data_IF_521294705031
#
_entry.id   IF_521294705031
#
_cell.length_a   1.000
_cell.length_b   1.000
_cell.length_c   1.000
_cell.angle_alpha   90.00
_cell.angle_beta   90.00
_cell.angle_gamma   90.00
#
_symmetry.space_group_name_H-M   'P 1'
#
loop_
_entity.id
_entity.type
_entity.pdbx_description
1 polymer ?
#
# COMPACT_ATOMS: atom_id res chain seq x y z
N UNK A 1 -2.70 19.19 9.90
CA UNK A 1 -1.86 18.23 8.98
C UNK A 1 -1.97 17.13 9.59
N UNK A 2 -1.54 16.17 8.33
CA UNK A 2 -0.83 14.54 8.60
C UNK A 2 0.26 14.50 9.39
N UNK A 3 -0.06 14.01 10.97
CA UNK A 3 1.88 13.83 11.57
C UNK A 3 2.80 13.21 11.01
N UNK A 4 2.98 12.45 9.86
CA UNK A 4 3.86 11.92 9.07
C UNK A 4 4.29 12.76 7.96
N UNK A 5 3.69 13.87 7.60
CA UNK A 5 4.03 14.60 6.80
C UNK A 5 4.79 15.83 7.09
N UNK A 6 4.54 16.13 8.55
CA UNK A 6 5.27 17.15 9.13
C UNK A 6 6.92 16.77 9.50
N UNK A 7 6.61 15.50 10.07
CA UNK A 7 7.92 14.70 10.44
C UNK A 7 8.19 14.84 9.37
N UNK A 8 8.02 14.38 8.27
CA UNK A 8 8.68 14.60 6.54
C UNK A 8 9.41 15.24 6.66
N UNK A 9 8.88 16.63 6.55
CA UNK A 9 9.51 17.86 6.37
C UNK A 9 10.42 18.58 7.55
N UNK A 10 9.94 18.22 8.84
CA UNK A 10 11.20 18.50 9.46
C UNK A 10 11.77 17.29 9.78
N UNK A 11 12.16 16.65 10.17
CA UNK A 11 13.34 15.50 10.81
C UNK A 11 13.46 14.21 9.05
N UNK A 12 13.17 13.81 8.73
CA UNK A 12 13.24 12.97 7.74
C UNK A 12 13.90 13.33 6.76
N UNK A 13 13.71 14.57 6.11
CA UNK A 13 14.69 15.41 5.60
C UNK A 13 15.95 15.59 5.13
N UNK A 14 15.73 16.28 6.78
CA UNK A 14 17.41 16.26 7.46
C UNK A 14 18.59 15.12 7.33
N UNK A 15 17.58 14.21 8.13
CA UNK A 15 18.19 12.96 7.86
C UNK A 15 18.61 11.95 6.90
N UNK A 16 17.77 12.51 5.75
CA UNK A 16 18.49 12.16 4.26
C UNK A 16 19.65 12.73 3.36
N UNK A 17 19.53 14.11 3.87
CA UNK A 17 20.46 15.25 3.39
C UNK A 17 21.78 14.68 3.83
N UNK A 18 21.33 14.43 4.92
CA UNK A 18 22.95 14.33 6.17
C UNK A 18 23.66 12.82 5.59
N UNK A 19 22.67 11.96 5.42
CA UNK A 19 23.23 10.39 5.18
C UNK A 19 23.88 10.24 3.68
N UNK A 20 23.30 10.82 2.43
CA UNK A 20 23.10 10.75 1.16
C UNK A 20 23.66 11.74 0.64
N UNK A 21 24.29 13.01 1.24
CA UNK A 21 25.40 14.55 1.07
C UNK A 21 25.00 14.94 -0.69
N UNK A 22 23.45 15.20 -0.39
CA UNK A 22 22.60 16.05 -1.39
C UNK A 22 23.03 16.92 -1.61
N UNK A 23 23.27 17.62 -2.65
CA UNK A 23 23.76 18.91 -3.12
C UNK A 23 22.04 20.01 -2.89
N UNK A 24 21.46 19.50 -3.35
CA UNK A 24 19.97 20.10 -3.14
C UNK A 24 18.73 19.24 -2.65
N UNK A 25 17.76 19.91 -1.60
CA UNK A 25 17.11 19.87 -0.95
C UNK A 25 15.94 18.82 -1.92
N UNK A 26 15.68 19.21 -2.98
CA UNK A 26 14.62 18.66 -4.01
C UNK A 26 15.42 17.92 -4.54
N UNK A 27 16.43 16.89 -4.75
CA UNK A 27 16.92 15.43 -4.61
C UNK A 27 16.40 14.43 -3.43
N UNK A 28 16.02 15.23 -2.49
CA UNK A 28 15.68 14.21 -1.21
C UNK A 28 14.34 13.50 -1.80
N UNK A 29 14.34 12.38 -1.42
CA UNK A 29 13.26 11.47 -2.20
C UNK A 29 11.93 11.48 -1.20
N UNK A 30 10.90 11.61 -2.05
CA UNK A 30 9.71 11.28 -1.67
C UNK A 30 8.89 10.48 -1.90
N UNK A 31 7.89 10.11 -1.26
CA UNK A 31 6.59 9.32 -1.50
C UNK A 31 5.56 9.97 -2.47
N UNK A 32 5.54 9.56 -4.01
CA UNK A 32 4.47 10.16 -4.76
C UNK A 32 2.95 9.53 -4.45
N UNK A 33 3.16 7.97 -4.26
CA UNK A 33 1.44 7.58 -4.43
C UNK A 33 1.31 6.54 -3.40
N UNK A 34 0.55 6.13 -2.85
CA UNK A 34 0.63 4.96 -1.85
C UNK A 34 -0.81 3.78 -2.86
N UNK A 35 -0.74 2.96 -3.48
CA UNK A 35 -1.53 2.00 -4.63
C UNK A 35 -1.67 0.56 -3.61
N UNK A 36 -3.12 1.02 -3.39
CA UNK A 36 -3.95 -0.39 -3.04
C UNK A 36 -4.72 -1.43 -3.96
N UNK A 37 -4.01 -2.37 -3.84
CA UNK A 37 -4.93 -3.69 -5.13
C UNK A 37 -5.36 -4.61 -3.99
N UNK A 38 -6.65 -4.92 -4.56
CA UNK A 38 -7.09 -6.33 -4.21
C UNK A 38 -7.33 -7.05 -5.53
N UNK A 39 -7.08 -8.63 -6.00
CA UNK A 39 -7.01 -9.43 -6.60
C UNK A 39 -8.94 -9.99 -6.44
N UNK A 40 -9.00 -10.51 -6.49
CA UNK A 40 -10.50 -11.15 -6.55
C UNK A 40 -11.15 -11.83 -7.47
N UNK A 41 -10.44 -13.09 -7.89
CA UNK A 41 -10.44 -14.00 -9.28
C UNK A 41 -11.61 -14.34 -9.32
N UNK A 42 -12.31 -14.75 -8.12
CA UNK A 42 -13.31 -15.45 -7.62
C UNK A 42 -14.86 -14.39 -8.29
N UNK A 43 -14.60 -13.05 -8.35
CA UNK A 43 -15.57 -11.88 -8.56
C UNK A 43 -16.09 -11.91 -10.27
N UNK A 44 -15.08 -12.85 -11.00
CA UNK A 44 -15.67 -13.01 -12.07
C UNK A 44 -17.30 -14.07 -12.08
N UNK A 45 -17.72 -14.95 -11.50
CA UNK A 45 -18.51 -15.66 -10.68
C UNK A 45 -19.96 -15.43 -9.71
N UNK A 46 -19.23 -14.46 -9.03
CA UNK A 46 -20.07 -13.57 -7.99
C UNK A 46 -19.78 -12.08 -7.84
N UNK A 47 -20.48 -11.02 -8.12
CA UNK A 47 -20.38 -9.90 -8.44
C UNK A 47 -20.61 -8.99 -7.00
N UNK A 48 -21.02 -10.02 -6.04
CA UNK A 48 -21.16 -9.22 -4.83
C UNK A 48 -19.87 -9.32 -3.62
N UNK A 49 -18.96 -10.36 -3.86
CA UNK A 49 -17.76 -10.24 -3.56
C UNK A 49 -16.97 -9.53 -3.86
N UNK A 50 -16.87 -8.66 -5.18
CA UNK A 50 -16.79 -7.56 -5.58
C UNK A 50 -17.00 -6.21 -4.98
N UNK A 51 -18.67 -6.41 -4.81
CA UNK A 51 -19.08 -5.21 -4.04
C UNK A 51 -18.85 -5.18 -2.34
N UNK A 52 -18.82 -5.99 -1.38
CA UNK A 52 -17.73 -5.78 -0.41
C UNK A 52 -16.54 -5.68 -0.61
N UNK A 53 -15.65 -6.12 -1.34
CA UNK A 53 -13.83 -5.45 -1.33
C UNK A 53 -14.35 -4.11 -1.41
N UNK A 54 -14.79 -3.90 -2.49
CA UNK A 54 -15.22 -2.44 -2.96
C UNK A 54 -15.12 -1.54 -1.48
N UNK A 55 -16.63 -1.84 -0.67
CA UNK A 55 -16.87 -1.66 0.43
C UNK A 55 -15.59 -1.56 1.48
N UNK A 56 -15.35 -2.72 1.96
CA UNK A 56 -14.12 -2.67 2.39
C UNK A 56 -12.90 -2.04 2.65
N UNK A 57 -12.03 -1.18 0.97
CA UNK A 57 -10.91 -0.82 0.72
C UNK A 57 -11.56 0.86 0.72
N UNK A 58 -13.10 1.00 0.65
CA UNK A 58 -13.29 2.72 0.57
C UNK A 58 -13.30 2.82 2.32
N UNK A 59 -14.33 1.96 3.18
CA UNK A 59 -13.86 1.97 4.49
C UNK A 59 -12.26 2.12 5.18
N UNK A 60 -11.17 1.47 4.83
CA UNK A 60 -9.74 1.69 5.46
C UNK A 60 -9.50 2.28 4.53
N UNK A 61 -9.76 3.17 3.12
CA UNK A 61 -8.26 3.95 2.73
C UNK A 61 -9.94 5.49 2.83
N UNK A 62 -10.61 5.49 2.95
CA UNK A 62 -11.72 7.00 2.49
C UNK A 62 -11.50 7.30 1.68
N UNK A 63 -11.74 6.07 0.55
CA UNK A 63 -11.76 6.96 -1.22
C UNK A 63 -12.39 6.36 -2.06
N UNK A 64 -12.87 6.29 -2.73
CA UNK A 64 -13.69 5.02 -3.69
C UNK A 64 -12.52 4.30 -5.01
N UNK A 65 -13.12 2.93 -4.56
CA UNK A 65 -11.73 2.16 -5.56
C UNK A 65 -12.36 2.16 -6.81
N UNK A 66 -11.49 1.98 -7.81
CA UNK A 66 -11.58 1.67 -9.11
C UNK A 66 -11.78 0.22 -9.27
N UNK A 67 -12.83 -0.49 -9.81
CA UNK A 67 -13.16 -1.51 -10.24
C UNK A 67 -12.36 -1.91 -11.68
N UNK A 68 -11.57 -2.45 -11.68
CA UNK A 68 -10.05 -2.86 -11.98
C UNK A 68 -11.16 -4.45 -13.24
N UNK A 69 -10.99 -4.09 -14.71
CA UNK A 69 -11.61 -5.22 -15.61
C UNK A 69 -10.26 -5.77 -16.31
N UNK A 70 -10.35 -6.56 -16.79
CA UNK A 70 -9.60 -7.42 -17.25
C UNK A 70 -9.24 -7.11 -19.07
N UNK A 71 -8.00 -7.04 -19.75
CA UNK A 71 -7.50 -6.50 -20.98
C UNK A 71 -8.05 -7.51 -21.60
N UNK A 72 -7.80 -9.08 -21.42
CA UNK A 72 -7.67 -9.75 -22.17
C UNK A 72 -8.22 -11.28 -21.79
N UNK A 73 -9.22 -11.58 -22.47
CA UNK A 73 -9.49 -12.70 -21.98
C UNK A 73 -8.79 -14.22 -22.21
N UNK A 74 -8.40 -14.93 -21.02
CA UNK A 74 -7.84 -15.88 -20.67
C UNK A 74 -8.45 -16.84 -20.07
N UNK A 75 -9.09 -18.42 -21.08
CA UNK A 75 -9.38 -19.49 -20.68
C UNK A 75 -9.09 -19.93 -19.29
N UNK A 76 -7.46 -20.65 -19.05
CA UNK A 76 -7.12 -21.01 -17.77
C UNK A 76 -8.12 -20.39 -16.26
N UNK A 77 -8.31 -18.96 -16.50
CA UNK A 77 -9.29 -18.24 -15.54
C UNK A 77 -10.28 -17.94 -15.83
N UNK A 78 -11.01 -18.48 -16.78
CA UNK A 78 -12.36 -18.17 -17.40
C UNK A 78 -12.73 -16.92 -17.07
N UNK A 79 -11.51 -16.42 -17.51
CA UNK A 79 -11.95 -14.53 -17.91
C UNK A 79 -11.72 -14.24 -18.83
N UNK A 80 -13.05 -13.26 -19.25
CA UNK A 80 -13.25 -12.63 -20.81
C UNK A 80 -12.91 -11.42 -20.62
N UNK A 81 -12.47 -10.63 -22.13
CA UNK A 81 -12.48 -9.24 -21.63
C UNK A 81 -13.09 -8.29 -21.27
N UNK A 82 -12.87 -7.68 -20.42
CA UNK A 82 -13.99 -6.86 -19.63
C UNK A 82 -14.59 -6.72 -18.54
N UNK A 83 -14.69 -8.27 -18.50
CA UNK A 83 -14.79 -8.75 -16.21
C UNK A 83 -14.53 -8.10 -15.55
N UNK A 84 -14.91 -7.44 -14.25
CA UNK A 84 -14.79 -7.33 -13.11
C UNK A 84 -13.83 -8.34 -12.49
N UNK A 85 -12.57 -7.88 -12.31
CA UNK A 85 -11.95 -8.89 -11.64
C UNK A 85 -10.53 -8.67 -10.16
N UNK A 86 -11.24 -7.18 -10.04
CA UNK A 86 -10.49 -6.75 -8.46
C UNK A 86 -10.77 -5.08 -8.55
N UNK A 87 -10.25 -4.73 -7.45
CA UNK A 87 -10.40 -3.09 -7.09
C UNK A 87 -8.79 -2.74 -6.83
N UNK A 88 -8.91 -1.11 -7.39
CA UNK A 88 -8.02 -0.72 -6.54
C UNK A 88 -8.41 0.91 -6.50
N UNK A 89 -7.35 1.78 -5.44
CA UNK A 89 -7.16 2.72 -5.03
C UNK A 89 -6.21 3.25 -5.16
N UNK A 90 -5.71 4.51 -5.83
CA UNK A 90 -4.63 5.52 -5.46
C UNK A 90 -4.68 6.51 -4.77
N UNK A 91 -3.82 6.68 -3.66
CA UNK A 91 -3.82 7.34 -2.48
C UNK A 91 -2.35 8.53 -2.99
N UNK A 92 -2.82 10.01 -2.91
CA UNK A 92 -1.87 11.02 -3.11
C UNK A 92 -2.39 12.04 -1.81
N UNK A 93 -1.23 13.25 -1.81
CA UNK A 93 -1.05 14.12 -0.81
C UNK A 93 -1.04 13.81 0.49
N UNK A 94 -2.44 14.31 1.09
CA UNK A 94 -2.58 14.29 2.92
C UNK A 94 -3.18 12.79 2.96
N UNK A 95 -4.05 12.22 2.32
CA UNK A 95 -4.70 11.07 2.65
C UNK A 95 -3.77 9.37 2.39
N UNK A 96 -2.60 9.87 1.82
CA UNK A 96 -1.56 8.68 1.49
C UNK A 96 -0.78 8.48 2.64
N UNK A 97 -0.55 10.07 3.13
CA UNK A 97 0.45 10.23 4.48
C UNK A 97 -0.32 9.78 5.58
N UNK A 98 -1.58 10.06 5.40
CA UNK A 98 -2.33 9.54 6.83
C UNK A 98 -2.98 7.69 6.67
N UNK A 99 -3.01 7.41 5.67
CA UNK A 99 -3.00 5.63 5.37
C UNK A 99 -1.17 5.10 5.45
N UNK A 100 -0.32 5.99 5.36
CA UNK A 100 0.99 5.55 6.03
C UNK A 100 1.14 5.32 7.19
N UNK A 101 0.75 6.20 7.54
CA UNK A 101 0.98 6.42 9.42
C UNK A 101 -0.03 5.31 10.05
N UNK A 102 -1.49 4.96 9.44
CA UNK A 102 -2.45 3.89 9.80
C UNK A 102 -1.68 2.49 9.61
N UNK A 103 -0.66 2.47 8.30
CA UNK A 103 -0.65 0.93 8.01
C UNK A 103 0.40 0.61 8.84
N UNK A 104 1.67 1.85 9.33
CA UNK A 104 3.03 1.31 10.21
C UNK A 104 2.72 1.01 11.67
N UNK A 105 1.89 1.73 12.28
CA UNK A 105 1.75 2.28 13.47
C UNK A 105 0.40 1.19 14.03
N UNK A 106 -0.73 1.11 13.04
CA UNK A 106 -1.86 0.65 13.97
C UNK A 106 -2.13 -1.20 12.72
N UNK A 107 -2.21 -1.01 11.67
CA UNK A 107 -2.20 -2.18 10.85
C UNK A 107 -0.85 -3.40 10.96
N UNK A 108 -0.07 -3.13 10.79
CA UNK A 108 1.22 -4.30 11.16
C UNK A 108 1.65 -4.67 12.01
N UNK A 109 1.48 -3.81 13.09
CA UNK A 109 1.23 -4.61 13.93
C UNK A 109 0.04 -5.49 14.92
N UNK A 110 -0.72 -5.42 14.21
CA UNK A 110 -2.13 -6.26 14.06
C UNK A 110 -1.75 -7.76 13.26
N UNK A 111 -0.50 -7.47 12.58
CA UNK A 111 -0.32 -8.62 11.89
C UNK A 111 -0.19 -9.97 12.78
N UNK A 112 -0.93 -11.04 12.30
CA UNK A 112 -0.28 -12.05 13.00
C UNK A 112 0.67 -12.59 12.51
N UNK A 113 2.12 -13.49 13.91
CA UNK A 113 3.42 -13.69 13.84
C UNK A 113 4.37 -12.48 12.96
N UNK A 114 4.08 -11.56 13.31
CA UNK A 114 4.77 -10.37 12.42
C UNK A 114 5.98 -10.00 13.00
N UNK A 115 7.19 -10.69 11.87
CA UNK A 115 8.59 -10.74 11.96
C UNK A 115 9.28 -9.03 11.80
N UNK A 116 8.40 -8.64 11.11
CA UNK A 116 9.19 -7.38 10.18
C UNK A 116 9.46 -7.51 8.83
N UNK A 117 8.95 -6.69 8.24
CA UNK A 117 8.79 -6.37 6.37
C UNK A 117 10.43 -7.00 5.96
N UNK A 118 10.05 -8.07 4.73
CA UNK A 118 11.42 -7.94 3.73
C UNK A 118 12.29 -6.78 3.44
N UNK A 119 13.45 -6.92 3.44
CA UNK A 119 14.54 -5.68 2.86
C UNK A 119 14.14 -5.87 1.17
N UNK A 120 13.74 -7.20 0.48
CA UNK A 120 13.64 -7.70 -0.81
C UNK A 120 12.83 -7.40 -1.58
N UNK A 121 11.74 -6.45 -1.29
CA UNK A 121 10.46 -6.80 -1.81
C UNK A 121 10.49 -4.96 -2.72
N UNK A 122 11.69 -4.58 -2.64
CA UNK A 122 11.78 -3.32 -3.60
C UNK A 122 12.41 -3.79 -5.03
N UNK A 123 11.88 -3.18 -6.16
CA UNK A 123 11.40 -3.54 -7.41
C UNK A 123 13.15 -2.99 -8.28
N UNK A 124 14.08 -2.62 -7.27
CA UNK A 124 15.27 -1.97 -8.28
C UNK A 124 15.16 -0.69 -8.09
N UNK A 125 14.15 0.46 -8.03
CA UNK A 125 13.84 1.47 -8.17
C UNK A 125 13.33 2.27 -7.44
N UNK A 126 13.67 2.05 -6.38
CA UNK A 126 12.97 2.74 -4.80
C UNK A 126 11.54 2.48 -4.64
N UNK A 127 10.56 1.52 -5.75
CA UNK A 127 9.45 1.32 -5.25
C UNK A 127 9.24 0.05 -4.50
N UNK A 128 8.54 -0.03 -3.11
CA UNK A 128 8.41 -0.98 -2.43
C UNK A 128 6.99 -1.66 -2.41
N UNK A 129 7.02 -2.90 -2.57
CA UNK A 129 5.56 -3.90 -2.26
C UNK A 129 5.75 -4.62 -1.21
N UNK A 130 4.16 -4.65 -0.44
CA UNK A 130 3.93 -5.70 0.52
C UNK A 130 2.36 -6.52 0.05
N UNK A 131 2.54 -7.27 0.45
CA UNK A 131 1.53 -8.48 0.66
C UNK A 131 0.72 -8.78 1.83
N UNK A 132 -0.60 -8.04 2.29
CA UNK A 132 -1.28 -8.23 3.49
C UNK A 132 -2.32 -9.37 3.09
N UNK A 133 -2.03 -10.41 4.19
CA UNK A 133 -2.94 -11.63 3.82
C UNK A 133 -4.26 -11.84 4.25
N UNK A 134 -4.79 -11.19 5.23
CA UNK A 134 -5.93 -10.85 5.62
C UNK A 134 -6.11 -9.12 5.90
N UNK A 135 -7.38 -8.04 5.24
CA UNK A 135 -8.37 -7.04 5.81
C UNK A 135 -8.35 -6.50 7.16
N UNK A 136 -8.32 -8.31 7.72
CA UNK A 136 -8.75 -7.57 9.68
C UNK A 136 -7.69 -7.06 9.94
N UNK A 137 -6.57 -6.98 9.95
CA UNK A 137 -5.38 -6.08 9.92
C UNK A 137 -6.05 -4.60 10.49
N UNK A 138 -6.99 -4.06 9.76
CA UNK A 138 -7.51 -2.86 10.06
C UNK A 138 -8.61 -2.41 11.02
N UNK A 139 -8.66 -1.35 12.07
CA UNK A 139 -9.53 -1.70 12.84
C UNK A 139 -10.88 -1.07 12.13
N UNK A 140 -10.84 -0.52 11.44
CA UNK A 140 -12.08 -0.22 10.65
C UNK A 140 -13.26 -1.10 9.68
N UNK A 141 -12.20 -2.26 9.71
CA UNK A 141 -13.21 -3.48 9.37
C UNK A 141 -14.00 -4.65 10.51
N UNK A 142 -15.19 -4.62 10.23
CA UNK A 142 -15.88 -5.24 11.53
C UNK A 142 -15.69 -7.02 11.04
N UNK A 143 -14.79 -7.60 12.09
CA UNK A 143 -14.73 -9.24 11.65
C UNK A 143 -16.00 -10.01 12.00
N UNK A 144 -17.53 -9.54 12.08
CA UNK A 144 -18.06 -9.71 11.78
C UNK A 144 -19.00 -9.93 10.71
N UNK A 145 -18.62 -9.34 10.10
CA UNK A 145 -19.12 -8.52 8.18
C UNK A 145 -18.40 -9.21 7.51
N UNK A 146 -17.43 -9.49 8.04
CA UNK A 146 -16.29 -10.25 6.82
C UNK A 146 -17.30 -11.84 6.51
N UNK A 147 -17.38 -12.09 5.25
CA UNK A 147 -17.98 -12.85 4.24
C UNK A 147 -16.88 -13.90 4.40
N UNK A 148 -15.35 -13.42 3.87
CA UNK A 148 -14.01 -14.22 3.28
C UNK A 148 -12.79 -13.35 3.81
N UNK A 149 -11.78 -13.95 4.17
CA UNK A 149 -10.46 -13.42 4.42
C UNK A 149 -10.32 -13.06 2.99
N UNK A 150 -9.58 -11.96 2.53
CA UNK A 150 -8.99 -11.76 1.03
C UNK A 150 -7.73 -10.53 2.03
N UNK A 151 -6.58 -10.91 0.79
CA UNK A 151 -5.27 -10.34 0.94
C UNK A 151 -6.09 -9.21 -0.09
N UNK A 152 -4.45 -7.90 0.41
CA UNK A 152 -4.35 -6.80 -0.13
C UNK A 152 -2.75 -6.58 -0.71
N UNK A 153 -2.36 -6.25 -1.59
CA UNK A 153 -1.19 -5.83 -2.97
C UNK A 153 -1.28 -3.93 -2.16
N UNK A 154 -0.33 -3.33 -1.36
CA UNK A 154 0.27 -2.14 -1.21
C UNK A 154 1.29 -1.90 -1.85
N UNK A 155 1.66 -0.90 -2.96
CA UNK A 155 2.41 -0.43 -3.66
C UNK A 155 2.94 0.97 -3.36
N UNK A 156 4.12 1.38 -2.48
CA UNK A 156 4.30 2.44 -2.07
C UNK A 156 5.55 2.97 -3.24
N UNK A 157 4.87 4.12 -3.94
CA UNK A 157 5.85 4.44 -4.75
C UNK A 157 6.77 5.78 -4.72
N UNK A 158 7.71 5.87 -4.55
CA UNK A 158 8.80 6.68 -4.63
C UNK A 158 9.32 7.69 -5.47
N UNK A 159 10.08 8.69 -5.38
CA UNK A 159 10.95 9.04 -6.28
C UNK A 159 12.37 8.90 -5.82
N UNK A 160 12.54 7.99 -5.21
CA UNK A 160 14.02 7.27 -5.53
C UNK A 160 14.81 6.80 -6.24
N UNK A 161 15.31 7.05 -6.86
CA UNK A 161 16.45 6.26 -7.81
C UNK A 161 16.91 5.08 -7.39
N UNK A 162 17.53 4.31 -6.36
CA UNK A 162 18.08 3.39 -5.69
C UNK A 162 17.03 2.77 -4.70
N UNK A 163 17.07 1.58 -4.31
CA UNK A 163 16.40 1.01 -3.74
C UNK A 163 17.19 1.07 -1.64
N UNK A 164 18.32 1.79 -1.63
CA UNK A 164 19.11 1.85 -0.33
C UNK A 164 18.20 3.17 -0.09
N UNK A 165 18.22 3.95 -0.89
CA UNK A 165 17.75 5.42 -0.59
C UNK A 165 16.10 5.72 -0.13
N UNK A 166 15.59 4.43 -0.66
CA UNK A 166 14.21 4.58 -0.52
C UNK A 166 13.35 3.36 0.63
N UNK A 167 14.74 3.05 1.22
CA UNK A 167 14.71 1.74 1.86
C UNK A 167 14.95 2.64 3.46
N UNK A 168 15.91 3.45 3.46
CA UNK A 168 15.65 4.75 4.45
C UNK A 168 15.04 5.44 4.15
N UNK A 169 14.32 6.29 3.53
CA UNK A 169 13.24 6.86 3.57
C UNK A 169 12.21 6.12 4.48
N UNK A 170 11.89 4.95 4.24
CA UNK A 170 10.53 3.87 4.83
C UNK A 170 11.20 4.20 6.05
N UNK A 171 12.23 3.32 6.46
CA UNK A 171 12.75 2.86 7.42
C UNK A 171 12.55 4.48 8.34
N UNK A 172 13.03 5.12 8.32
CA UNK A 172 12.78 6.74 8.80
C UNK A 172 11.64 7.08 9.35
N UNK A 173 10.07 7.25 8.27
CA UNK A 173 8.91 6.86 8.26
C UNK A 173 8.43 5.70 9.08
N UNK A 174 9.44 5.10 9.78
CA UNK A 174 9.34 3.87 10.95
C UNK A 174 8.88 2.83 10.20
N UNK A 175 9.03 2.34 9.38
CA UNK A 175 8.60 0.94 8.43
C UNK A 175 9.31 0.04 9.51
N UNK A 176 8.68 -0.85 9.70
CA UNK A 176 9.36 -2.16 10.40
C UNK A 176 10.03 -2.94 9.64
N UNK A 177 11.43 -2.79 9.14
CA UNK A 177 11.91 -3.61 8.22
C UNK A 177 12.41 -5.09 9.17
N UNK A 178 12.84 -6.18 8.95
CA UNK A 178 13.09 -7.48 9.68
C UNK A 178 14.51 -7.16 9.66
N UNK A 179 15.27 -7.39 10.49
CA UNK A 179 16.72 -7.65 11.07
C UNK A 179 17.24 -8.46 10.61
#
# INVERSE_FOLDING_TARGET
MAILKEKFQEDIVEALMEKFDYDNVMQVPKVKKVILNMGIGEAAEDAKLLDNAVEELRVITGQEPVVTRAKKSIANFKIRKGMPVGCKVTLRGGQMYEFLYKLINVALPRVRDFRGLSTRSFDGRGNYSLGLDNQIVFPEIDVDEVDKTRGMDITIVTDAETDEEAKELLALMGMPFKR
#
